data_IF_873755665089
#
_entry.id   IF_873755665089
#
_cell.length_a   1.000
_cell.length_b   1.000
_cell.length_c   1.000
_cell.angle_alpha   90.00
_cell.angle_beta   90.00
_cell.angle_gamma   90.00
#
_symmetry.space_group_name_H-M   'P 1'
#
loop_
_entity.id
_entity.type
_entity.pdbx_description
1 polymer ?
#
# COMPACT_ATOMS: atom_id res chain seq x y z
N UNK A 1 16.47 4.42 -19.76
CA UNK A 1 15.76 3.15 -18.88
C UNK A 1 16.70 1.69 -19.17
N UNK A 2 17.59 2.07 -17.64
CA UNK A 2 18.46 0.40 -17.66
C UNK A 2 17.97 0.29 -16.37
N UNK A 3 17.90 -1.96 -16.46
CA UNK A 3 17.19 -1.92 -14.99
C UNK A 3 18.63 -2.12 -14.23
N UNK A 4 18.23 -2.32 -13.04
CA UNK A 4 19.88 -2.64 -11.66
C UNK A 4 19.69 -4.26 -11.47
N UNK A 5 18.57 -4.60 -11.71
CA UNK A 5 18.20 -6.22 -10.86
C UNK A 5 17.17 -6.70 -11.84
N UNK A 6 17.37 -8.30 -11.82
CA UNK A 6 16.43 -9.05 -12.78
C UNK A 6 16.03 -10.39 -11.78
N UNK A 7 15.27 -10.86 -11.54
CA UNK A 7 14.43 -12.03 -10.91
C UNK A 7 14.15 -12.92 -11.82
N UNK A 8 14.21 -14.01 -12.20
CA UNK A 8 13.99 -15.32 -13.09
C UNK A 8 13.45 -16.99 -11.97
N UNK A 9 12.21 -16.66 -12.46
CA UNK A 9 11.81 -18.30 -11.95
C UNK A 9 11.79 -19.35 -12.45
N UNK A 10 12.61 -20.76 -12.51
CA UNK A 10 12.65 -21.34 -13.59
C UNK A 10 12.12 -22.71 -12.88
N UNK A 11 12.08 -23.72 -13.96
CA UNK A 11 11.67 -25.04 -13.37
C UNK A 11 13.13 -26.10 -14.19
N UNK A 12 13.19 -27.10 -13.47
CA UNK A 12 14.39 -27.71 -13.64
C UNK A 12 14.21 -28.75 -15.15
N UNK A 13 12.34 -28.91 -15.33
CA UNK A 13 12.33 -30.30 -15.71
C UNK A 13 11.83 -29.59 -17.39
N UNK A 14 11.59 -28.05 -17.49
CA UNK A 14 11.26 -27.33 -18.43
C UNK A 14 9.27 -28.02 -18.38
N UNK A 15 9.14 -28.46 -17.13
CA UNK A 15 7.55 -28.54 -16.58
C UNK A 15 6.85 -27.59 -17.46
N UNK A 16 6.38 -26.42 -17.93
CA UNK A 16 5.68 -25.76 -18.17
C UNK A 16 5.48 -25.32 -19.29
N UNK A 17 4.65 -25.49 -19.52
CA UNK A 17 3.93 -25.15 -21.13
C UNK A 17 3.62 -24.04 -21.43
N UNK A 18 3.22 -23.41 -22.62
CA UNK A 18 2.58 -21.75 -22.90
C UNK A 18 2.02 -21.45 -22.16
N UNK A 19 0.77 -22.52 -21.84
CA UNK A 19 -0.58 -22.37 -20.97
C UNK A 19 -0.11 -22.29 -19.54
N UNK A 20 0.62 -22.75 -18.89
CA UNK A 20 1.25 -22.37 -17.44
C UNK A 20 1.81 -21.75 -17.79
N UNK A 21 2.62 -21.04 -18.31
CA UNK A 21 3.11 -19.87 -18.41
C UNK A 21 2.31 -18.74 -18.49
N UNK A 22 1.61 -19.20 -19.49
CA UNK A 22 0.36 -17.72 -19.53
C UNK A 22 -0.26 -17.63 -18.24
N UNK A 23 -0.81 -18.53 -17.42
CA UNK A 23 -1.37 -18.71 -16.36
C UNK A 23 -0.53 -18.46 -15.01
N UNK A 24 0.22 -18.49 -15.01
CA UNK A 24 1.81 -17.96 -14.04
C UNK A 24 1.51 -16.03 -14.53
N UNK A 25 2.07 -16.11 -15.61
CA UNK A 25 1.91 -14.69 -15.82
C UNK A 25 0.50 -13.78 -15.39
N UNK A 26 -0.52 -14.55 -15.78
CA UNK A 26 -1.68 -13.64 -15.42
C UNK A 26 -1.64 -13.45 -14.12
N UNK A 27 -1.39 -14.60 -13.19
CA UNK A 27 -1.45 -14.48 -11.62
C UNK A 27 -1.05 -13.76 -10.96
N UNK A 28 0.49 -13.39 -11.36
CA UNK A 28 1.60 -12.59 -10.75
C UNK A 28 1.16 -10.90 -11.27
N UNK A 29 0.91 -10.86 -12.58
CA UNK A 29 0.45 -9.88 -12.99
C UNK A 29 -0.80 -9.37 -11.90
N UNK A 30 -1.98 -10.02 -11.90
CA UNK A 30 -3.29 -9.57 -10.80
C UNK A 30 -2.62 -9.86 -9.37
N UNK A 31 -1.43 -10.28 -9.35
CA UNK A 31 -1.18 -10.25 -7.60
C UNK A 31 -0.48 -8.76 -7.03
N UNK A 32 0.39 -8.46 -8.17
CA UNK A 32 1.14 -7.32 -8.38
C UNK A 32 0.32 -6.43 -8.59
N UNK A 33 -0.90 -6.35 -9.09
CA UNK A 33 -2.00 -5.13 -10.01
C UNK A 33 -2.75 -5.06 -8.20
N UNK A 34 -3.27 -5.82 -7.57
CA UNK A 34 -3.87 -6.20 -6.08
C UNK A 34 -2.76 -5.31 -5.07
N UNK A 35 -1.69 -5.42 -5.25
CA UNK A 35 -0.90 -5.57 -4.36
C UNK A 35 -0.57 -3.66 -4.23
N UNK A 36 -0.79 -3.08 -5.83
CA UNK A 36 -0.72 -1.64 -5.95
C UNK A 36 0.81 -1.04 -5.30
N UNK A 37 2.05 -2.18 -5.38
CA UNK A 37 3.22 -1.43 -5.10
C UNK A 37 4.14 -0.63 -6.07
N UNK A 38 3.84 -1.49 -6.87
CA UNK A 38 5.10 -1.06 -8.41
C UNK A 38 3.87 -0.75 -9.50
N UNK A 39 4.78 -0.18 -10.16
CA UNK A 39 4.21 0.28 -11.78
C UNK A 39 4.12 -0.57 -12.96
N UNK A 40 3.34 -1.85 -12.71
CA UNK A 40 3.43 -2.09 -13.78
C UNK A 40 3.68 -1.86 -15.60
N UNK A 41 4.74 -2.30 -15.60
CA UNK A 41 5.19 -2.01 -17.16
C UNK A 41 4.68 -3.05 -18.65
N UNK A 42 4.13 -4.00 -18.32
CA UNK A 42 3.54 -5.08 -18.98
C UNK A 42 1.70 -4.75 -18.91
N UNK A 43 1.19 -4.14 -20.27
CA UNK A 43 0.37 -3.62 -20.52
C UNK A 43 -0.44 -4.96 -21.30
N UNK A 44 -0.23 -6.00 -21.44
CA UNK A 44 -0.84 -7.08 -21.86
C UNK A 44 -1.35 -8.10 -20.73
N UNK A 45 -3.03 -8.07 -20.62
CA UNK A 45 -3.35 -8.51 -19.82
C UNK A 45 -3.35 -10.36 -20.13
N UNK A 46 -2.17 -11.26 -19.70
CA UNK A 46 -2.23 -12.60 -20.10
C UNK A 46 -3.48 -13.27 -20.04
N UNK A 47 -4.69 -14.53 -21.13
CA UNK A 47 -5.44 -15.30 -20.64
C UNK A 47 -5.18 -15.70 -19.68
N UNK A 48 -5.85 -15.91 -18.76
CA UNK A 48 -5.71 -17.09 -17.67
C UNK A 48 -5.38 -18.35 -18.17
N UNK A 49 -5.62 -18.69 -19.67
CA UNK A 49 -5.94 -20.33 -20.36
C UNK A 49 -7.03 -20.71 -19.71
N UNK A 50 -7.53 -22.29 -20.27
CA UNK A 50 -8.27 -23.07 -19.87
C UNK A 50 -7.61 -24.41 -19.16
N UNK A 51 -6.82 -24.38 -18.13
CA UNK A 51 -6.49 -25.32 -17.05
C UNK A 51 -7.12 -26.70 -16.13
N UNK A 52 -6.80 -27.69 -16.01
CA UNK A 52 -7.40 -28.72 -15.25
C UNK A 52 -7.03 -27.69 -13.97
N UNK A 53 -8.14 -28.64 -13.26
CA UNK A 53 -8.10 -28.38 -11.65
C UNK A 53 -6.50 -28.69 -10.78
N UNK A 54 -5.99 -29.98 -11.36
CA UNK A 54 -5.19 -30.58 -10.60
C UNK A 54 -3.89 -29.67 -11.39
N UNK A 55 -3.63 -29.12 -12.56
CA UNK A 55 -2.81 -28.57 -12.93
C UNK A 55 -2.50 -26.98 -12.32
N UNK A 56 -3.99 -26.21 -12.22
CA UNK A 56 -4.14 -25.23 -11.21
C UNK A 56 -3.38 -25.21 -9.97
N UNK A 57 -3.85 -26.46 -9.29
CA UNK A 57 -3.21 -27.17 -7.98
C UNK A 57 -1.86 -26.47 -8.04
N UNK A 58 -1.19 -27.12 -8.88
CA UNK A 58 0.12 -26.92 -8.90
C UNK A 58 1.05 -25.67 -9.41
N UNK A 59 0.16 -25.11 -9.93
CA UNK A 59 0.73 -23.42 -10.37
C UNK A 59 0.82 -22.94 -9.18
N UNK A 60 -0.70 -22.58 -8.51
CA UNK A 60 -0.73 -21.90 -7.07
C UNK A 60 0.11 -22.10 -6.34
N UNK A 61 0.55 -23.39 -5.97
CA UNK A 61 1.66 -24.06 -5.20
C UNK A 61 3.00 -23.33 -5.55
N UNK A 62 3.45 -22.95 -6.50
CA UNK A 62 4.55 -22.48 -7.53
C UNK A 62 4.75 -20.81 -6.91
N UNK A 63 3.26 -20.78 -6.95
CA UNK A 63 3.01 -19.21 -6.54
C UNK A 63 3.73 -19.03 -5.49
N UNK A 64 2.85 -19.72 -4.62
CA UNK A 64 3.46 -19.03 -3.07
C UNK A 64 4.79 -19.62 -3.04
N UNK A 65 5.04 -20.46 -3.28
CA UNK A 65 6.72 -20.73 -3.17
C UNK A 65 7.52 -19.44 -3.93
N UNK A 66 6.91 -18.94 -4.61
CA UNK A 66 7.88 -17.51 -5.67
C UNK A 66 7.38 -16.00 -4.45
N UNK A 67 6.57 -16.15 -4.08
CA UNK A 67 6.12 -15.24 -3.11
C UNK A 67 7.00 -15.24 -2.05
N UNK A 68 6.89 -16.59 -1.46
CA UNK A 68 7.99 -16.09 -0.07
C UNK A 68 9.52 -15.93 -0.18
N UNK A 69 9.36 -16.61 -1.82
CA UNK A 69 11.51 -16.71 -2.42
C UNK A 69 11.54 -15.01 -2.70
N UNK A 70 10.08 -13.91 -3.36
CA UNK A 70 10.16 -12.46 -3.66
C UNK A 70 10.39 -11.90 -2.06
N UNK A 71 10.25 -12.05 -1.18
CA UNK A 71 9.57 -11.67 -0.17
C UNK A 71 11.03 -11.84 1.25
N UNK A 72 11.82 -12.61 0.74
CA UNK A 72 12.86 -13.39 1.63
C UNK A 72 14.08 -12.30 0.86
N UNK A 73 13.87 -12.22 -0.52
CA UNK A 73 14.82 -11.30 -1.27
C UNK A 73 14.45 -9.60 -0.57
N UNK A 74 14.00 -9.27 -0.04
CA UNK A 74 13.31 -7.81 0.01
C UNK A 74 12.35 -7.36 -1.00
N UNK A 75 12.02 -7.82 -2.04
CA UNK A 75 11.16 -7.78 -3.12
C UNK A 75 9.50 -8.09 -3.06
N UNK A 76 8.95 -7.06 -2.12
CA UNK A 76 7.53 -7.36 -1.83
C UNK A 76 6.72 -6.97 -3.20
N UNK A 77 7.02 -7.68 -3.97
CA UNK A 77 6.09 -7.86 -4.99
C UNK A 77 4.45 -7.64 -4.98
N UNK A 78 4.46 -8.83 -4.40
CA UNK A 78 3.04 -9.51 -3.87
C UNK A 78 2.29 -9.69 -2.93
N UNK A 79 3.18 -8.57 -1.87
CA UNK A 79 2.14 -8.44 -0.28
C UNK A 79 1.47 -6.95 -0.62
N UNK A 80 -0.10 -6.96 -0.37
CA UNK A 80 -0.90 -5.72 -0.37
C UNK A 80 -0.24 -5.01 0.82
N UNK A 81 -0.31 -3.22 0.24
CA UNK A 81 0.05 -2.35 1.34
C UNK A 81 -0.38 -2.14 2.62
N UNK A 82 -2.08 -3.05 2.70
CA UNK A 82 -2.43 -3.17 3.80
C UNK A 82 -3.08 -5.01 3.35
N UNK A 83 -3.19 -5.32 4.82
CA UNK A 83 -4.13 -6.49 4.54
C UNK A 83 -5.21 -6.20 4.82
N UNK A 84 -6.31 -7.12 3.51
CA UNK A 84 -7.56 -6.71 2.99
C UNK A 84 -7.40 -7.89 4.73
N UNK A 85 -9.11 -7.35 5.44
CA UNK A 85 -9.73 -8.24 6.30
C UNK A 85 -10.10 -9.36 5.83
N UNK A 86 -9.12 -10.51 5.61
CA UNK A 86 -9.18 -11.49 5.84
C UNK A 86 -9.82 -12.35 7.01
N UNK A 87 -11.12 -12.79 7.04
CA UNK A 87 -11.11 -13.71 8.10
C UNK A 87 -10.28 -14.65 8.26
N UNK A 88 -9.31 -14.60 9.35
CA UNK A 88 -8.18 -15.50 9.19
C UNK A 88 -8.36 -15.48 10.85
N UNK A 89 -8.85 -16.40 11.84
CA UNK A 89 -8.73 -16.33 13.05
C UNK A 89 -7.30 -16.28 13.66
N UNK A 90 -7.63 -15.35 15.07
CA UNK A 90 -6.22 -14.75 15.47
C UNK A 90 -4.80 -15.43 15.68
N UNK A 91 -4.08 -14.13 14.64
CA UNK A 91 -2.37 -14.24 15.07
C UNK A 91 -2.22 -13.14 15.42
N UNK A 92 -2.11 -12.43 16.65
CA UNK A 92 -1.89 -11.69 17.14
C UNK A 92 -0.65 -10.76 16.40
N UNK A 93 -0.45 -10.44 15.67
CA UNK A 93 0.84 -9.51 14.61
C UNK A 93 0.86 -8.17 15.68
N UNK A 94 2.26 -7.88 16.03
CA UNK A 94 2.05 -7.16 16.78
C UNK A 94 1.91 -5.95 15.97
N UNK A 95 1.02 -4.94 17.17
CA UNK A 95 0.93 -3.53 16.73
C UNK A 95 0.56 -2.93 15.37
N UNK A 96 -0.72 -3.11 14.64
CA UNK A 96 -1.11 -2.68 14.30
C UNK A 96 -1.91 -0.75 14.48
N UNK A 97 -1.51 -0.26 14.70
CA UNK A 97 -2.10 1.21 15.28
C UNK A 97 -3.03 1.68 14.35
N UNK A 98 -3.93 2.00 14.69
CA UNK A 98 -4.99 2.82 13.76
C UNK A 98 -4.87 4.51 14.43
N UNK A 99 -4.75 5.27 13.45
CA UNK A 99 -4.67 6.69 13.96
C UNK A 99 -5.88 7.23 12.87
N UNK A 100 -5.82 8.60 13.75
CA UNK A 100 -7.01 9.49 13.03
C UNK A 100 -6.29 10.80 13.10
N UNK A 101 -6.83 12.08 11.71
CA UNK A 101 -6.56 12.63 11.93
C UNK A 101 -7.98 13.83 11.35
N UNK A 102 -8.25 14.69 12.62
CA UNK A 102 -9.49 15.62 12.48
C UNK A 102 -8.89 16.90 12.58
N UNK A 103 -9.11 17.60 11.59
CA UNK A 103 -8.84 19.40 11.53
C UNK A 103 -9.59 20.35 10.41
N UNK A 104 -10.20 21.32 11.28
CA UNK A 104 -10.81 22.50 10.23
C UNK A 104 -9.69 22.94 9.23
N UNK A 105 -9.98 22.87 8.28
CA UNK A 105 -9.05 23.73 7.14
C UNK A 105 -9.60 25.04 7.34
N UNK A 106 -8.52 25.81 7.44
CA UNK A 106 -8.83 27.54 7.00
C UNK A 106 -8.60 27.46 6.03
N UNK A 107 -8.66 27.02 4.95
CA UNK A 107 -8.20 27.37 3.54
C UNK A 107 -9.31 26.81 2.64
N UNK A 108 -9.99 25.64 2.88
CA UNK A 108 -11.22 25.59 2.00
C UNK A 108 -12.58 25.30 2.96
N UNK A 109 -11.99 25.97 4.82
CA UNK A 109 -13.40 26.09 5.91
C UNK A 109 -13.96 24.58 5.72
N UNK A 110 -13.54 23.25 5.31
CA UNK A 110 -14.16 22.58 5.75
C UNK A 110 -12.98 21.23 6.90
N UNK A 111 -14.09 20.46 7.14
CA UNK A 111 -13.25 20.06 8.35
C UNK A 111 -12.73 18.62 7.29
N UNK A 112 -11.46 18.32 7.80
CA UNK A 112 -10.51 17.14 7.05
C UNK A 112 -10.46 16.15 8.05
N UNK A 113 -10.77 14.98 7.56
CA UNK A 113 -10.98 13.48 8.61
C UNK A 113 -9.99 12.93 7.88
N UNK A 114 -9.11 11.64 7.96
CA UNK A 114 -8.25 10.89 7.68
C UNK A 114 -8.05 9.87 8.91
N UNK A 115 -7.78 8.55 7.89
CA UNK A 115 -7.40 7.42 8.84
C UNK A 115 -6.47 7.10 7.86
N UNK A 116 -5.13 6.84 8.88
CA UNK A 116 -3.93 5.86 8.77
C UNK A 116 -3.74 5.20 9.89
N UNK A 117 -2.86 3.54 8.94
CA UNK A 117 -2.39 2.77 9.86
C UNK A 117 -0.97 2.88 9.77
N UNK A 118 -0.17 2.60 11.18
CA UNK A 118 0.96 2.23 11.52
C UNK A 118 1.24 0.91 11.02
N UNK A 119 2.10 0.80 10.08
CA UNK A 119 2.82 -0.74 9.74
C UNK A 119 4.44 -1.10 10.14
N UNK A 120 5.03 -1.69 10.14
CA UNK A 120 6.26 -1.80 10.50
C UNK A 120 7.12 -1.05 9.09
N UNK A 121 6.41 -0.57 7.84
CA UNK A 121 6.72 0.24 6.55
C UNK A 121 6.60 1.29 6.51
N UNK A 122 5.44 1.85 7.61
CA UNK A 122 5.34 3.16 7.52
C UNK A 122 3.82 3.76 8.08
N UNK A 123 3.73 4.47 7.57
CA UNK A 123 2.16 4.89 7.37
C UNK A 123 1.40 5.14 6.26
N UNK A 124 0.46 4.56 6.22
CA UNK A 124 -0.65 4.10 5.40
C UNK A 124 -1.84 4.70 5.39
N UNK A 125 -2.15 5.86 4.38
CA UNK A 125 -3.22 6.45 4.51
C UNK A 125 -4.70 5.75 3.77
N UNK A 126 -5.32 5.21 4.30
CA UNK A 126 -6.07 4.59 4.45
C UNK A 126 -7.38 5.69 3.06
N UNK A 127 -8.05 4.69 2.22
CA UNK A 127 -8.95 5.30 1.14
C UNK A 127 -10.23 5.09 1.91
N UNK A 128 -11.01 6.73 1.56
CA UNK A 128 -12.10 7.04 2.26
C UNK A 128 -11.42 8.33 3.04
N UNK A 129 -10.53 8.66 3.35
CA UNK A 129 -10.03 9.72 3.74
C UNK A 129 -9.93 10.96 3.41
N UNK A 130 -11.18 11.72 3.93
CA UNK A 130 -10.86 13.18 2.96
C UNK A 130 -9.92 14.15 3.54
N UNK A 131 -8.97 14.49 2.05
CA UNK A 131 -8.30 14.69 2.27
C UNK A 131 -8.38 16.55 1.80
N UNK A 132 -7.51 17.37 2.13
CA UNK A 132 -7.63 19.11 1.84
C UNK A 132 -7.23 18.93 -0.09
N UNK A 133 -7.86 19.51 -0.27
CA UNK A 133 -8.06 20.21 -1.79
C UNK A 133 -7.17 21.13 -2.52
N UNK A 134 -7.10 22.21 -1.67
CA UNK A 134 -6.20 23.16 -0.66
C UNK A 134 -4.72 23.17 -0.81
N UNK A 135 -3.86 23.39 -1.17
CA UNK A 135 -2.21 23.05 -1.09
C UNK A 135 -2.27 24.50 -0.18
N UNK A 136 -0.88 24.70 0.60
CA UNK A 136 -0.25 25.85 1.12
C UNK A 136 0.82 25.99 0.43
N UNK A 137 1.09 26.97 0.33
CA UNK A 137 2.84 27.56 -0.46
C UNK A 137 3.86 26.91 0.08
N UNK A 138 3.68 26.57 1.65
CA UNK A 138 4.87 25.41 2.33
C UNK A 138 4.68 24.02 2.32
N UNK A 139 3.79 23.56 1.21
CA UNK A 139 4.24 22.00 0.97
C UNK A 139 5.25 21.53 1.11
N UNK A 140 5.67 20.66 1.20
CA UNK A 140 6.54 20.02 0.72
C UNK A 140 6.46 19.69 -0.59
N UNK A 141 7.31 19.79 -1.59
CA UNK A 141 7.53 19.31 -3.13
C UNK A 141 7.13 18.01 -3.53
N UNK A 142 7.84 17.21 -2.55
CA UNK A 142 7.56 15.83 -3.30
C UNK A 142 6.43 14.99 -2.71
N UNK A 143 5.16 16.17 -1.17
CA UNK A 143 4.45 15.56 -1.26
C UNK A 143 3.32 16.51 -2.22
N UNK A 144 3.40 17.90 -3.05
CA UNK A 144 2.60 17.97 -3.77
C UNK A 144 2.82 17.78 -4.79
N UNK A 145 3.91 16.81 -5.59
CA UNK A 145 3.81 15.77 -6.81
C UNK A 145 2.66 14.62 -5.88
N UNK A 146 2.88 14.19 -5.03
CA UNK A 146 2.16 13.04 -4.78
C UNK A 146 0.86 13.12 -4.96
N UNK A 147 0.36 14.21 -4.37
CA UNK A 147 -1.36 14.98 -4.24
C UNK A 147 -1.73 15.29 -5.86
N UNK A 148 -1.16 15.71 -6.71
CA UNK A 148 -1.66 15.54 -7.98
C UNK A 148 -1.82 14.15 -8.92
N UNK A 149 -0.87 12.98 -8.05
CA UNK A 149 -0.44 11.80 -8.97
C UNK A 149 -1.91 10.97 -8.38
N UNK A 150 -1.98 11.01 -7.02
CA UNK A 150 -3.14 9.96 -6.09
C UNK A 150 -4.41 10.36 -6.93
N UNK A 151 -5.40 9.63 -6.42
CA UNK A 151 -6.59 9.24 -7.17
C UNK A 151 -7.79 10.00 -5.75
N UNK A 152 -8.16 11.65 -5.95
CA UNK A 152 -8.96 11.94 -5.47
C UNK A 152 -10.30 12.87 -5.83
N UNK A 153 -11.48 12.28 -5.33
CA UNK A 153 -12.54 12.39 -5.96
C UNK A 153 -12.59 13.89 -5.94
N UNK A 154 -14.10 14.72 -6.42
CA UNK A 154 -14.24 15.91 -6.56
C UNK A 154 -14.63 16.19 -5.25
N UNK A 155 -15.13 15.33 -4.21
CA UNK A 155 -15.15 15.72 -2.74
C UNK A 155 -13.91 15.72 -1.80
N UNK A 156 -13.06 15.38 -2.26
CA UNK A 156 -11.91 15.54 -1.77
C UNK A 156 -11.51 14.20 -0.85
N UNK A 157 -11.93 12.87 -1.03
CA UNK A 157 -11.77 11.66 -0.86
C UNK A 157 -11.74 10.57 -1.52
N UNK A 158 -10.06 10.23 -1.16
CA UNK A 158 -8.60 9.48 -1.48
C UNK A 158 -9.73 7.95 -2.02
N UNK A 159 -9.19 8.01 -2.93
CA UNK A 159 -9.92 6.36 -4.13
C UNK A 159 -8.94 5.17 -3.72
N UNK A 160 -7.70 5.19 -3.04
CA UNK A 160 -6.40 4.32 -3.25
C UNK A 160 -5.75 4.28 -1.34
N UNK A 161 -5.26 3.65 -1.32
CA UNK A 161 -4.57 3.65 -0.15
C UNK A 161 -2.78 3.97 -0.66
N UNK A 162 -2.32 5.01 0.30
CA UNK A 162 -1.40 5.51 0.18
C UNK A 162 0.00 5.12 1.38
N UNK A 163 0.78 4.68 0.81
CA UNK A 163 2.24 4.68 1.96
C UNK A 163 2.88 5.66 1.65
N UNK A 164 3.44 6.06 3.12
CA UNK A 164 4.67 7.26 3.34
C UNK A 164 5.33 6.49 4.50
N UNK A 165 6.59 6.67 4.74
CA UNK A 165 7.85 6.43 5.73
C UNK A 165 7.77 7.39 6.37
N UNK A 166 7.20 8.34 7.02
CA UNK A 166 7.38 9.43 7.63
C UNK A 166 5.49 9.81 8.41
N UNK A 167 5.21 9.88 9.43
CA UNK A 167 4.04 10.31 9.85
C UNK A 167 3.98 11.56 9.60
N UNK A 168 4.78 12.41 9.58
CA UNK A 168 4.66 14.09 8.47
C UNK A 168 4.26 14.81 7.60
N UNK A 169 4.95 13.30 6.20
CA UNK A 169 4.53 13.04 5.33
C UNK A 169 3.15 12.68 4.69
N UNK A 170 2.39 11.67 5.72
CA UNK A 170 1.32 11.08 5.55
C UNK A 170 0.26 12.40 6.02
N UNK A 171 0.59 12.78 7.12
CA UNK A 171 0.11 14.28 7.66
C UNK A 171 -0.09 15.94 6.79
N UNK A 172 1.13 15.75 6.29
CA UNK A 172 1.21 16.66 5.17
C UNK A 172 0.54 16.71 3.78
N UNK A 173 0.28 15.21 3.48
CA UNK A 173 -0.46 14.81 2.43
C UNK A 173 -2.19 15.07 2.62
N UNK A 174 -2.66 14.52 3.55
CA UNK A 174 -3.95 14.92 4.05
C UNK A 174 -4.20 16.41 4.38
N UNK A 175 -3.39 17.12 4.76
CA UNK A 175 -3.92 18.56 5.38
C UNK A 175 -3.45 19.70 3.62
N UNK A 176 -2.81 19.08 3.28
CA UNK A 176 -2.08 20.02 2.07
C UNK A 176 -0.90 21.03 2.25
N UNK A 177 -0.22 20.39 3.15
CA UNK A 177 0.66 21.95 3.69
C UNK A 177 1.99 21.17 4.81
N UNK A 178 2.64 21.94 5.48
CA UNK A 178 3.52 21.50 6.19
C UNK A 178 3.10 21.38 7.70
N UNK A 179 2.84 20.22 8.42
CA UNK A 179 2.67 19.89 9.74
C UNK A 179 3.32 18.77 10.38
N UNK A 180 3.39 18.72 12.01
CA UNK A 180 3.92 17.76 12.53
C UNK A 180 2.81 16.69 12.68
N UNK A 181 3.35 15.74 12.16
CA UNK A 181 2.34 13.88 12.37
C UNK A 181 2.33 13.70 13.54
N UNK A 182 3.36 13.73 14.07
CA UNK A 182 3.83 13.05 15.83
C UNK A 182 2.34 13.59 16.81
N UNK A 183 2.14 14.66 16.04
CA UNK A 183 1.09 15.52 17.40
C UNK A 183 -0.29 15.64 16.51
N UNK A 184 -0.48 15.35 15.30
CA UNK A 184 -1.79 15.62 14.62
C UNK A 184 -2.38 13.69 14.40
N UNK A 185 -1.75 12.75 14.24
CA UNK A 185 -1.98 11.66 14.56
C UNK A 185 -2.73 11.42 15.75
N UNK A 186 -3.70 10.92 16.13
CA UNK A 186 -4.02 10.67 17.20
C UNK A 186 -4.89 8.91 17.25
N UNK A 187 -4.93 8.16 18.22
CA UNK A 187 -5.82 6.94 18.42
C UNK A 187 -7.53 7.71 18.82
N UNK A 188 -7.81 6.49 18.32
CA UNK A 188 -9.59 6.64 18.80
C UNK A 188 -9.18 7.44 20.32
N UNK A 189 -8.78 6.86 21.42
CA UNK A 189 -8.95 7.56 22.68
C UNK A 189 -8.21 9.10 22.50
N UNK A 190 -7.65 9.47 21.71
CA UNK A 190 -6.86 10.99 21.54
C UNK A 190 -5.86 11.07 22.06
N UNK A 191 -5.05 9.87 22.18
CA UNK A 191 -3.61 9.74 22.58
C UNK A 191 -2.69 10.10 21.22
N UNK A 192 -1.98 11.36 20.99
CA UNK A 192 -1.22 11.40 20.01
C UNK A 192 0.12 10.39 19.75
N UNK A 193 0.53 10.21 18.58
CA UNK A 193 1.72 9.46 18.22
C UNK A 193 2.95 9.68 18.97
N UNK A 194 3.02 10.75 18.97
CA UNK A 194 4.58 11.73 19.72
C UNK A 194 4.43 10.65 21.44
N UNK A 195 2.81 10.71 22.16
CA UNK A 195 2.74 9.88 23.25
C UNK A 195 3.16 8.76 23.19
N UNK A 196 2.34 8.06 22.46
CA UNK A 196 2.83 6.69 21.91
C UNK A 196 3.98 6.21 21.98
N UNK A 197 5.04 6.99 21.05
CA UNK A 197 6.22 6.47 20.49
C UNK A 197 6.90 6.95 21.84
N UNK A 198 7.19 8.01 22.79
CA UNK A 198 7.27 8.27 24.01
C UNK A 198 6.87 6.84 25.57
N UNK A 199 5.69 6.57 25.24
CA UNK A 199 5.64 5.20 26.01
C UNK A 199 6.26 4.04 25.17
N UNK A 200 6.75 3.82 24.33
CA UNK A 200 7.03 2.72 23.73
C UNK A 200 8.67 2.71 24.11
N UNK A 201 8.98 3.63 24.06
CA UNK A 201 10.77 4.19 24.24
C UNK A 201 11.38 4.27 25.72
N UNK A 202 10.44 3.76 26.54
CA UNK A 202 11.07 3.50 27.92
C UNK A 202 10.53 2.49 28.64
#
# INVERSE_FOLDING_TARGET
>A
DYWTEAVVFTTSNNSFGPTEISYLENRFCTLAKEANRYILKNEIEPTQGNITEEKESELEEFIDYAKIVMGALGHKLFEPLIDKPKITINVETPEELLLFLKRKSRKSGKIIEASCKRTNEGFVVLQGSHIETIDSESIPPGIKERRQKAKIDENGILQENILFHSPSYAAAFVIGGNVNGLTQWKTKDGVSLKEIENSEGN
#
